data_IF_426699522879
#
_entry.id   IF_426699522879
#
_cell.length_a   1.000
_cell.length_b   1.000
_cell.length_c   1.000
_cell.angle_alpha   90.00
_cell.angle_beta   90.00
_cell.angle_gamma   90.00
#
_symmetry.space_group_name_H-M   'P 1'
#
loop_
_entity.id
_entity.type
_entity.pdbx_description
1 polymer ?
#
# COMPACT_ATOMS: atom_id res chain seq x y z
N UNK A 1 38.44 54.95 -17.30
CA UNK A 1 38.19 56.10 -16.21
C UNK A 1 37.02 56.72 -15.44
N UNK A 2 36.01 56.13 -14.60
CA UNK A 2 34.79 56.11 -13.64
C UNK A 2 35.48 57.49 -13.51
N UNK A 3 34.77 58.73 -13.56
CA UNK A 3 34.69 59.79 -12.59
C UNK A 3 34.06 59.55 -11.19
N UNK A 4 34.74 60.13 -9.97
CA UNK A 4 34.32 60.33 -8.99
C UNK A 4 33.92 58.67 -8.01
N UNK A 5 35.45 57.82 -8.59
CA UNK A 5 35.50 56.81 -7.40
C UNK A 5 35.44 56.51 -6.16
N UNK A 6 34.61 56.50 -5.15
CA UNK A 6 34.69 57.03 -3.33
C UNK A 6 35.67 56.04 -2.73
N UNK A 7 36.20 54.77 -3.24
CA UNK A 7 37.16 53.78 -2.52
C UNK A 7 38.26 54.08 -3.94
N UNK A 8 39.54 54.05 -3.86
CA UNK A 8 40.65 54.19 -4.37
C UNK A 8 41.69 53.13 -4.81
N UNK A 9 40.90 52.18 -3.70
CA UNK A 9 41.50 50.84 -3.24
C UNK A 9 40.79 49.62 -3.87
N UNK A 10 39.87 50.02 -4.48
CA UNK A 10 38.50 48.88 -4.79
C UNK A 10 38.77 49.23 -6.04
N UNK A 11 39.06 49.98 -7.02
CA UNK A 11 39.51 50.25 -8.34
C UNK A 11 40.06 49.43 -9.33
N UNK A 12 39.53 49.09 -10.35
CA UNK A 12 39.98 48.31 -11.29
C UNK A 12 41.07 49.29 -12.02
N UNK A 13 41.45 48.52 -13.48
CA UNK A 13 43.10 49.34 -14.36
C UNK A 13 41.89 50.43 -14.69
N UNK A 14 40.83 50.35 -15.18
CA UNK A 14 39.87 51.35 -15.50
C UNK A 14 39.91 52.74 -14.56
N UNK A 15 40.22 52.43 -13.33
CA UNK A 15 39.83 53.09 -12.29
C UNK A 15 38.32 53.64 -11.18
N UNK A 16 37.28 52.31 -11.70
CA UNK A 16 35.96 51.94 -11.63
C UNK A 16 36.02 51.09 -10.44
N UNK A 17 34.89 51.43 -9.46
CA UNK A 17 34.90 50.59 -8.04
C UNK A 17 33.96 49.42 -8.48
N UNK A 18 33.71 48.63 -7.29
CA UNK A 18 32.29 47.81 -7.98
C UNK A 18 31.00 48.35 -7.60
N UNK A 19 30.49 49.51 -7.11
CA UNK A 19 29.46 50.01 -7.38
C UNK A 19 29.39 50.59 -8.48
N UNK A 20 30.19 50.67 -9.47
CA UNK A 20 30.41 51.65 -11.04
C UNK A 20 30.25 50.16 -12.26
N UNK A 21 30.48 49.45 -11.63
CA UNK A 21 30.94 48.39 -12.35
C UNK A 21 29.44 47.28 -12.24
N UNK A 22 29.07 46.59 -13.35
CA UNK A 22 28.00 45.62 -13.32
C UNK A 22 29.14 44.76 -15.28
N UNK A 23 29.51 43.51 -14.11
CA UNK A 23 30.66 42.61 -14.99
C UNK A 23 30.27 41.74 -15.88
N UNK A 24 29.03 41.37 -15.52
CA UNK A 24 28.09 40.39 -16.58
C UNK A 24 26.64 41.00 -16.98
N UNK A 25 26.81 42.45 -17.21
CA UNK A 25 25.21 43.22 -17.26
C UNK A 25 23.67 42.71 -17.31
N UNK A 26 23.80 42.46 -15.67
CA UNK A 26 22.84 41.45 -15.24
C UNK A 26 21.67 42.98 -14.79
N UNK A 27 22.16 44.08 -14.70
CA UNK A 27 21.43 45.14 -14.20
C UNK A 27 22.16 45.47 -12.55
N UNK A 28 22.11 44.20 -11.92
CA UNK A 28 23.22 45.05 -10.65
C UNK A 28 24.81 45.17 -10.49
N UNK A 29 24.81 46.06 -9.94
CA UNK A 29 26.47 46.27 -9.93
C UNK A 29 27.32 45.39 -8.84
N UNK A 30 28.44 44.94 -9.54
CA UNK A 30 29.23 44.19 -8.74
C UNK A 30 29.54 44.22 -7.40
N UNK A 31 29.15 45.27 -6.41
CA UNK A 31 28.92 45.62 -5.00
C UNK A 31 27.74 44.61 -4.68
N UNK A 32 26.71 44.90 -5.31
CA UNK A 32 25.41 44.37 -4.81
C UNK A 32 25.14 42.97 -5.01
N UNK A 33 25.48 42.52 -6.64
CA UNK A 33 25.73 41.33 -6.97
C UNK A 33 26.09 40.48 -6.46
N UNK A 34 25.56 39.20 -5.67
CA UNK A 34 26.27 37.94 -5.55
C UNK A 34 26.72 36.95 -6.39
N UNK A 35 25.68 37.10 -7.49
CA UNK A 35 25.99 36.43 -8.55
C UNK A 35 26.73 36.88 -9.92
N UNK A 36 28.20 37.05 -9.66
CA UNK A 36 29.32 37.85 -10.13
C UNK A 36 29.31 37.43 -11.60
N UNK A 37 28.60 36.00 -12.29
CA UNK A 37 28.44 35.51 -13.69
C UNK A 37 26.94 35.13 -13.93
N UNK A 38 26.29 36.12 -13.65
CA UNK A 38 24.91 35.93 -14.19
C UNK A 38 24.72 35.23 -15.63
N UNK A 39 24.13 34.69 -16.58
CA UNK A 39 23.61 34.21 -18.07
C UNK A 39 23.16 35.41 -18.29
N UNK A 40 23.95 36.18 -19.62
CA UNK A 40 23.20 37.18 -20.28
C UNK A 40 21.53 36.68 -21.02
N UNK A 41 20.84 37.79 -20.13
CA UNK A 41 19.38 37.52 -20.75
C UNK A 41 18.45 36.73 -19.94
N UNK A 42 18.70 36.39 -18.85
CA UNK A 42 17.89 35.80 -17.60
C UNK A 42 17.71 36.81 -16.63
N UNK A 43 16.16 36.18 -16.36
CA UNK A 43 15.46 37.28 -15.35
C UNK A 43 16.60 37.25 -13.85
N UNK A 44 16.48 37.66 -12.91
CA UNK A 44 17.54 38.18 -11.71
C UNK A 44 16.75 38.14 -10.69
N UNK A 45 16.52 37.96 -9.60
CA UNK A 45 16.00 38.72 -8.46
C UNK A 45 16.89 39.70 -7.77
N UNK A 46 16.55 40.67 -6.99
CA UNK A 46 17.29 41.74 -5.79
C UNK A 46 18.78 41.51 -5.66
N UNK A 47 19.51 40.09 -5.46
CA UNK A 47 20.89 39.72 -5.32
C UNK A 47 21.32 39.84 -6.29
N UNK A 48 20.69 39.77 -8.00
CA UNK A 48 21.54 39.49 -8.88
C UNK A 48 21.69 38.14 -9.66
N UNK A 49 20.84 37.12 -9.07
CA UNK A 49 20.75 35.58 -9.16
C UNK A 49 19.53 35.22 -9.72
N UNK A 50 20.04 34.63 -11.32
CA UNK A 50 19.07 33.78 -11.83
C UNK A 50 19.00 32.64 -11.31
N UNK A 51 17.64 31.78 -11.31
CA UNK A 51 16.99 30.68 -11.04
C UNK A 51 18.16 29.30 -11.50
N UNK A 52 18.93 29.78 -12.92
CA UNK A 52 20.37 28.98 -13.14
C UNK A 52 21.59 29.06 -12.34
N UNK A 53 21.40 29.10 -11.26
CA UNK A 53 22.73 29.58 -10.29
C UNK A 53 22.20 29.34 -8.61
N UNK A 54 20.49 29.31 -8.50
CA UNK A 54 20.75 29.03 -6.96
C UNK A 54 20.61 27.48 -6.63
N UNK A 55 20.95 27.06 -5.37
CA UNK A 55 20.75 25.86 -4.91
C UNK A 55 20.67 26.07 -3.66
N UNK A 56 19.41 25.99 -3.28
CA UNK A 56 19.07 26.07 -1.93
C UNK A 56 19.08 25.07 -0.88
N UNK A 57 19.26 23.62 -1.38
CA UNK A 57 19.84 23.07 0.11
C UNK A 57 20.86 21.91 -0.10
N UNK A 58 22.06 23.12 -1.08
CA UNK A 58 23.43 22.50 -1.23
C UNK A 58 23.93 21.55 -2.16
N UNK A 59 23.00 20.75 -2.53
CA UNK A 59 23.59 19.41 -3.42
C UNK A 59 23.77 19.55 -4.48
N UNK A 60 24.53 20.72 -4.98
CA UNK A 60 25.43 20.85 -6.54
C UNK A 60 24.34 20.73 -7.36
N UNK A 61 22.65 20.87 -7.00
CA UNK A 61 21.96 20.69 -8.74
C UNK A 61 21.45 22.30 -8.64
N UNK A 62 20.79 22.93 -9.41
CA UNK A 62 20.17 24.22 -9.09
C UNK A 62 18.71 23.98 -9.06
N UNK A 63 17.94 24.89 -8.08
CA UNK A 63 16.46 24.91 -7.95
C UNK A 63 15.79 25.58 -9.50
N UNK A 64 14.90 25.31 -10.20
CA UNK A 64 14.03 26.38 -10.80
C UNK A 64 13.26 26.95 -9.78
N UNK A 65 13.31 29.08 -10.03
CA UNK A 65 12.37 29.32 -9.49
C UNK A 65 12.78 29.73 -7.31
N UNK A 66 14.08 28.99 -6.97
CA UNK A 66 14.54 29.03 -5.93
C UNK A 66 14.46 30.83 -5.20
N UNK A 67 14.11 30.99 -4.12
CA UNK A 67 14.25 32.08 -3.68
C UNK A 67 15.27 31.96 -2.67
N UNK A 68 16.59 31.71 -2.78
CA UNK A 68 17.81 31.74 -2.41
C UNK A 68 19.19 32.59 -2.73
N UNK A 69 19.71 32.92 -1.59
CA UNK A 69 20.44 34.28 -1.99
C UNK A 69 22.15 33.45 -2.58
N UNK A 70 22.77 34.25 -4.00
CA UNK A 70 23.73 34.08 -3.81
C UNK A 70 24.00 32.90 -5.05
N UNK A 71 25.13 32.93 -6.15
CA UNK A 71 25.54 31.79 -6.83
C UNK A 71 26.22 30.88 -6.02
N UNK A 72 25.55 29.71 -6.28
CA UNK A 72 25.88 28.09 -5.85
C UNK A 72 26.77 27.79 -7.43
N UNK A 73 27.44 27.05 -7.28
CA UNK A 73 28.43 26.63 -8.18
C UNK A 73 27.11 25.28 -8.76
N UNK A 74 26.25 24.85 -8.62
CA UNK A 74 25.65 23.95 -8.98
C UNK A 74 25.34 23.83 -10.86
N UNK A 75 25.01 22.82 -10.56
CA UNK A 75 24.65 22.39 -12.73
C UNK A 75 23.38 21.98 -13.05
N UNK A 76 22.45 21.39 -14.38
CA UNK A 76 21.57 20.96 -14.04
C UNK A 76 20.27 21.38 -13.16
N UNK A 77 18.67 21.00 -13.65
CA UNK A 77 17.80 21.13 -12.68
C UNK A 77 16.97 20.40 -11.98
N UNK A 78 17.37 20.87 -10.72
CA UNK A 78 17.14 20.14 -9.58
C UNK A 78 15.35 19.76 -9.54
N UNK A 79 15.08 18.22 -8.94
CA UNK A 79 13.37 17.84 -8.85
C UNK A 79 13.61 17.79 -7.31
N UNK A 80 13.86 18.00 -6.72
CA UNK A 80 14.29 17.33 -5.34
C UNK A 80 15.06 18.60 -4.53
N UNK A 81 14.29 20.03 -4.52
CA UNK A 81 14.63 20.89 -3.91
C UNK A 81 14.92 21.25 -2.29
N UNK A 82 14.72 19.56 -1.72
CA UNK A 82 14.60 20.01 -0.32
C UNK A 82 15.48 18.23 -0.02
N UNK A 83 16.40 18.08 -0.55
CA UNK A 83 17.31 16.88 0.04
C UNK A 83 18.21 17.21 0.96
N UNK A 84 18.72 16.06 1.97
CA UNK A 84 19.12 16.54 2.88
C UNK A 84 20.23 16.68 2.91
N UNK A 85 21.03 17.87 3.54
CA UNK A 85 22.29 18.03 3.80
C UNK A 85 23.35 17.29 4.01
N UNK A 86 24.37 17.04 2.98
CA UNK A 86 25.36 15.72 2.60
C UNK A 86 24.50 14.48 2.24
N UNK A 87 23.57 14.15 1.85
CA UNK A 87 23.12 13.43 1.14
C UNK A 87 23.87 13.24 0.05
N UNK A 88 24.31 12.08 -0.68
CA UNK A 88 24.35 12.07 -2.08
C UNK A 88 23.12 11.67 -2.93
N UNK A 89 23.43 12.82 -4.20
CA UNK A 89 22.16 12.41 -4.86
C UNK A 89 22.71 12.15 -6.49
N UNK A 90 21.53 11.91 -7.21
CA UNK A 90 21.49 11.61 -8.56
C UNK A 90 21.40 12.83 -9.76
N UNK A 91 21.38 12.59 -11.04
CA UNK A 91 21.65 14.13 -11.60
C UNK A 91 20.20 15.28 -11.84
N UNK A 92 19.28 14.36 -10.72
CA UNK A 92 18.24 15.34 -10.48
C UNK A 92 18.44 16.05 -9.53
N UNK A 93 19.36 15.78 -8.83
CA UNK A 93 19.50 16.46 -6.91
C UNK A 93 18.16 15.92 -6.31
N UNK A 94 17.88 14.66 -6.34
CA UNK A 94 17.44 13.37 -5.61
C UNK A 94 18.21 12.31 -5.09
N UNK A 95 18.22 12.06 -3.51
CA UNK A 95 18.81 11.19 -2.68
C UNK A 95 17.98 9.65 -2.89
N UNK A 96 18.97 8.70 -2.91
CA UNK A 96 18.16 7.71 -3.17
C UNK A 96 16.86 7.51 -2.27
N UNK A 97 16.33 8.29 -0.46
CA UNK A 97 15.38 8.36 -0.28
C UNK A 97 14.68 8.92 -0.71
N UNK A 98 14.06 10.11 -1.58
CA UNK A 98 13.32 10.67 -2.49
C UNK A 98 12.74 9.89 -3.93
N UNK A 99 13.70 9.03 -4.17
CA UNK A 99 13.81 7.97 -5.42
C UNK A 99 13.04 6.94 -4.98
N UNK A 100 12.30 6.45 -6.55
CA UNK A 100 11.64 5.38 -6.62
C UNK A 100 12.43 4.55 -7.41
N UNK A 101 12.73 3.48 -7.34
CA UNK A 101 13.99 2.82 -8.43
C UNK A 101 12.89 1.99 -9.13
N UNK A 102 12.26 1.20 -8.54
CA UNK A 102 11.34 0.12 -9.41
C UNK A 102 9.96 1.22 -10.36
N UNK A 103 10.02 2.38 -9.92
CA UNK A 103 8.84 3.03 -10.69
C UNK A 103 7.50 2.37 -9.88
N UNK A 104 7.56 1.62 -8.48
CA UNK A 104 6.01 0.87 -8.18
C UNK A 104 5.11 1.98 -7.41
N UNK A 105 5.81 3.49 -7.04
CA UNK A 105 4.89 4.17 -6.72
C UNK A 105 5.50 4.56 -5.28
N UNK A 106 5.88 4.12 -4.35
CA UNK A 106 6.69 3.70 -3.19
C UNK A 106 8.29 4.12 -2.98
N UNK A 107 8.18 5.17 -2.59
CA UNK A 107 9.85 5.93 -2.47
C UNK A 107 11.04 5.10 -1.83
N UNK A 108 11.98 4.46 -2.24
CA UNK A 108 12.99 3.41 -1.61
C UNK A 108 13.09 3.41 -0.13
N UNK A 109 13.09 4.87 0.89
CA UNK A 109 12.98 4.55 2.25
C UNK A 109 11.52 3.77 2.70
N UNK A 110 10.94 3.87 2.48
CA UNK A 110 9.76 3.69 2.51
C UNK A 110 9.03 1.88 1.79
N UNK A 111 9.95 1.72 0.58
CA UNK A 111 9.87 0.48 -0.19
C UNK A 111 10.49 -0.72 0.45
N UNK A 112 9.94 -1.64 0.87
CA UNK A 112 10.75 -3.65 1.17
C UNK A 112 11.35 -4.05 0.98
N UNK A 113 10.60 -3.97 -0.51
CA UNK A 113 10.73 -4.58 -1.89
C UNK A 113 10.96 -3.96 -3.14
N UNK A 114 12.29 -3.90 -3.53
CA UNK A 114 12.76 -2.62 -4.26
C UNK A 114 13.02 -3.60 -5.86
N UNK A 115 12.04 -4.19 -5.91
CA UNK A 115 11.47 -4.81 -7.85
C UNK A 115 10.47 -5.13 -8.12
N UNK A 116 9.37 -3.86 -6.99
CA UNK A 116 7.61 -4.68 -7.20
C UNK A 116 7.75 -3.94 -8.45
N UNK A 117 6.43 -4.50 -9.03
CA UNK A 117 6.17 -4.05 -10.14
C UNK A 117 4.68 -3.01 -9.66
N UNK A 118 4.22 -1.61 -10.13
CA UNK A 118 3.13 -1.13 -9.94
C UNK A 118 1.61 -1.48 -9.68
N UNK A 119 1.24 -2.57 -10.56
CA UNK A 119 0.38 -3.24 -11.47
C UNK A 119 -0.08 -3.94 -9.36
N UNK A 120 0.48 -4.51 -8.86
CA UNK A 120 0.29 -4.82 -7.74
C UNK A 120 1.21 -4.90 -6.42
N UNK A 121 1.57 -3.60 -5.81
CA UNK A 121 2.06 -3.20 -4.78
C UNK A 121 1.29 -3.20 -3.73
N UNK A 122 1.27 -3.37 -2.59
CA UNK A 122 1.15 -2.94 -1.59
C UNK A 122 1.74 -1.75 -1.03
N UNK A 123 1.08 -1.03 0.21
CA UNK A 123 1.44 0.13 0.73
C UNK A 123 2.89 -0.08 1.26
N UNK A 124 3.15 -1.43 1.56
CA UNK A 124 4.99 -1.37 2.03
C UNK A 124 5.86 -1.66 0.68
N UNK A 125 5.57 -1.63 -0.41
CA UNK A 125 6.09 -1.22 -1.45
C UNK A 125 6.37 -3.03 -2.14
N UNK A 126 5.57 -3.64 -1.43
CA UNK A 126 5.61 -5.22 -1.78
C UNK A 126 4.03 -5.63 -2.34
N UNK A 127 4.48 -6.95 -3.61
CA UNK A 127 3.43 -7.61 -3.86
C UNK A 127 3.42 -8.60 -2.84
N UNK A 128 2.17 -9.58 -3.12
CA UNK A 128 1.61 -10.79 -2.56
C UNK A 128 2.76 -11.81 -3.28
N UNK A 129 3.42 -11.64 -4.07
CA UNK A 129 4.55 -13.01 -4.06
C UNK A 129 5.76 -12.58 -4.12
N UNK A 130 5.79 -11.77 -3.30
CA UNK A 130 7.44 -10.85 -2.20
C UNK A 130 7.01 -11.06 -1.16
N UNK A 131 6.17 -11.08 -0.08
CA UNK A 131 5.53 -11.26 0.88
C UNK A 131 5.44 -12.41 1.27
N UNK A 132 5.69 -12.96 2.61
CA UNK A 132 5.42 -13.78 3.51
C UNK A 132 5.19 -13.59 5.01
N UNK A 133 4.04 -13.23 5.19
CA UNK A 133 3.59 -12.38 6.26
C UNK A 133 3.87 -12.93 7.73
N UNK A 134 3.37 -14.17 7.76
CA UNK A 134 4.10 -15.46 9.08
C UNK A 134 5.43 -15.94 9.10
N UNK A 135 6.03 -15.84 7.97
CA UNK A 135 7.49 -16.06 7.94
C UNK A 135 7.41 -17.72 7.95
N UNK A 136 6.66 -18.12 7.06
CA UNK A 136 6.37 -20.19 7.14
C UNK A 136 7.12 -20.18 5.95
N UNK A 137 7.45 -19.64 4.87
CA UNK A 137 8.26 -19.65 4.02
C UNK A 137 7.44 -19.97 2.48
N UNK A 138 6.01 -20.06 2.63
CA UNK A 138 5.25 -19.89 1.76
C UNK A 138 4.58 -18.76 1.45
N UNK A 139 5.01 -17.57 0.25
CA UNK A 139 4.36 -16.56 -0.26
C UNK A 139 2.79 -16.21 -0.16
N UNK A 140 2.51 -15.15 0.36
CA UNK A 140 0.94 -14.65 0.82
C UNK A 140 0.28 -14.72 -0.35
N UNK A 141 0.32 -15.15 -1.56
CA UNK A 141 -0.10 -15.13 -3.18
C UNK A 141 -0.48 -16.93 -2.97
N UNK A 142 0.30 -17.41 -2.49
CA UNK A 142 0.67 -19.22 -2.73
C UNK A 142 -0.18 -19.88 -0.99
N UNK A 143 0.30 -19.06 -0.12
CA UNK A 143 -0.28 -19.63 1.10
C UNK A 143 -1.82 -19.18 1.08
N UNK A 144 -2.18 -20.70 2.17
CA UNK A 144 -3.39 -20.76 2.32
C UNK A 144 -3.95 -20.63 3.45
N UNK A 145 -3.04 -20.76 4.60
CA UNK A 145 -2.85 -20.50 5.90
C UNK A 145 -2.32 -19.54 6.02
N UNK A 146 -2.66 -18.06 6.30
CA UNK A 146 -2.11 -17.23 6.76
C UNK A 146 -1.30 -16.40 8.01
N UNK A 147 -1.54 -18.05 9.32
CA UNK A 147 -1.12 -17.45 10.56
C UNK A 147 -0.86 -18.87 10.97
N UNK A 148 0.15 -19.25 9.89
CA UNK A 148 1.01 -20.52 10.44
C UNK A 148 2.03 -20.11 11.44
N UNK A 149 2.70 -20.25 12.96
CA UNK A 149 3.14 -19.73 13.69
C UNK A 149 5.01 -20.54 13.61
N UNK A 150 5.24 -18.98 14.39
CA UNK A 150 6.99 -19.43 13.97
C UNK A 150 7.41 -20.88 14.51
N UNK A 151 6.80 -21.36 14.96
CA UNK A 151 7.35 -22.76 15.19
C UNK A 151 6.72 -24.05 14.69
N UNK A 152 5.54 -24.46 14.04
CA UNK A 152 4.58 -25.03 13.02
C UNK A 152 5.77 -25.32 11.75
N UNK A 153 5.51 -26.01 11.17
CA UNK A 153 6.14 -26.87 10.14
C UNK A 153 5.02 -26.70 8.98
N UNK A 154 5.42 -25.80 7.93
CA UNK A 154 4.49 -25.36 7.10
C UNK A 154 4.28 -26.53 6.42
N UNK A 155 2.84 -26.85 5.39
CA UNK A 155 3.23 -27.79 4.20
C UNK A 155 3.56 -26.57 2.73
N UNK A 156 3.72 -27.93 1.46
CA UNK A 156 3.47 -26.41 0.53
C UNK A 156 2.74 -25.78 0.03
N UNK A 157 1.32 -25.41 0.98
CA UNK A 157 0.43 -24.84 0.81
C UNK A 157 0.59 -23.50 2.36
N UNK A 158 1.40 -23.38 2.88
CA UNK A 158 1.88 -22.84 4.24
C UNK A 158 0.65 -23.22 5.05
N UNK A 159 0.17 -24.19 5.16
CA UNK A 159 -0.74 -24.79 6.45
C UNK A 159 0.30 -25.77 7.36
N UNK A 160 0.30 -25.54 8.75
CA UNK A 160 0.59 -26.46 9.82
C UNK A 160 -0.27 -28.06 9.59
N UNK A 161 0.24 -28.91 10.28
CA UNK A 161 -0.71 -29.80 10.54
C UNK A 161 -2.10 -29.92 10.74
N UNK A 162 -1.43 -28.99 12.03
CA UNK A 162 -3.01 -28.92 13.11
C UNK A 162 -3.86 -27.66 11.86
N UNK A 163 -3.44 -26.75 11.28
CA UNK A 163 -4.38 -25.84 10.24
C UNK A 163 -4.76 -26.58 9.14
N UNK A 164 -4.27 -27.36 8.86
CA UNK A 164 -4.90 -28.64 7.45
C UNK A 164 -5.47 -29.54 7.69
N UNK A 165 -5.81 -30.05 9.47
CA UNK A 165 -6.57 -30.87 10.21
C UNK A 165 -8.08 -30.37 10.44
N UNK A 166 -7.52 -29.20 10.60
CA UNK A 166 -9.05 -28.34 10.98
C UNK A 166 -9.36 -27.36 9.58
N UNK A 167 -9.04 -27.51 8.43
CA UNK A 167 -10.02 -27.29 6.76
C UNK A 167 -10.10 -28.49 6.53
N UNK A 168 -9.63 -29.89 6.56
CA UNK A 168 -9.99 -30.97 5.87
C UNK A 168 -11.25 -31.25 6.96
N UNK A 169 -11.13 -31.39 8.25
CA UNK A 169 -12.29 -31.75 9.31
C UNK A 169 -13.78 -30.82 9.09
N UNK A 170 -13.99 -30.07 7.91
CA UNK A 170 -14.63 -29.25 7.53
C UNK A 170 -15.52 -30.14 6.22
N UNK A 171 -14.99 -31.38 5.99
CA UNK A 171 -14.90 -31.92 4.23
C UNK A 171 -15.96 -33.67 4.52
N UNK A 172 -15.66 -33.91 5.41
CA UNK A 172 -15.86 -35.31 5.92
C UNK A 172 -17.14 -35.82 6.83
N UNK A 173 -18.56 -35.13 6.35
CA UNK A 173 -19.81 -35.89 7.47
C UNK A 173 -19.71 -36.94 6.56
N UNK A 174 -18.79 -38.59 6.54
CA UNK A 174 -19.39 -39.74 6.27
C UNK A 174 -18.48 -40.70 7.49
N UNK A 175 -18.16 -40.03 8.70
CA UNK A 175 -17.30 -40.98 9.82
C UNK A 175 -18.59 -42.00 10.80
N UNK A 176 -19.92 -41.89 10.33
CA UNK A 176 -20.83 -43.25 10.41
C UNK A 176 -20.95 -44.32 9.54
N UNK A 177 -19.47 -44.73 9.11
CA UNK A 177 -19.22 -45.62 8.83
C UNK A 177 -20.35 -47.37 8.11
N UNK A 178 -20.94 -47.60 7.04
CA UNK A 178 -21.95 -48.58 6.77
C UNK A 178 -22.34 -49.39 8.04
N UNK A 179 -21.54 -49.71 8.50
CA UNK A 179 -21.54 -51.00 9.30
C UNK A 179 -22.69 -50.52 10.28
N UNK A 180 -22.45 -49.48 11.21
CA UNK A 180 -22.99 -48.94 12.29
C UNK A 180 -24.88 -48.89 11.91
N UNK A 181 -25.03 -48.17 11.24
CA UNK A 181 -26.49 -48.76 10.29
C UNK A 181 -27.14 -49.63 10.11
N UNK A 182 -26.50 -50.80 9.62
CA UNK A 182 -27.27 -52.17 9.81
C UNK A 182 -27.41 -52.84 11.13
N UNK A 183 -26.56 -52.71 12.12
CA UNK A 183 -27.02 -53.17 13.23
C UNK A 183 -27.92 -51.98 14.53
N UNK A 184 -27.45 -51.03 14.11
CA UNK A 184 -29.41 -50.43 14.29
C UNK A 184 -30.33 -50.69 13.76
N UNK A 185 -30.74 -50.32 12.49
CA UNK A 185 -31.84 -50.75 11.81
C UNK A 185 -32.12 -52.57 12.57
N UNK A 186 -31.27 -53.49 12.47
CA UNK A 186 -31.08 -54.52 13.00
C UNK A 186 -32.02 -54.83 14.47
N UNK A 187 -31.64 -53.96 15.65
CA UNK A 187 -31.93 -53.85 16.89
C UNK A 187 -33.67 -52.79 16.80
N UNK A 188 -33.35 -52.18 15.66
CA UNK A 188 -34.86 -50.94 15.71
C UNK A 188 -36.02 -52.03 15.35
N UNK A 189 -35.84 -52.73 14.31
CA UNK A 189 -37.02 -53.88 13.61
C UNK A 189 -37.23 -54.74 14.55
N UNK A 190 -36.37 -55.41 15.68
CA UNK A 190 -36.85 -56.36 16.96
C UNK A 190 -37.56 -55.91 17.77
N UNK A 191 -37.41 -54.40 17.74
CA UNK A 191 -38.33 -53.73 19.01
C UNK A 191 -39.05 -52.79 18.41
N UNK A 192 -38.91 -52.79 17.22
CA UNK A 192 -41.03 -52.29 16.56
C UNK A 192 -41.66 -53.17 16.60
N UNK A 193 -41.56 -54.24 16.66
CA UNK A 193 -42.27 -55.67 16.40
C UNK A 193 -42.88 -55.97 17.54
N UNK A 194 -41.88 -55.79 18.72
CA UNK A 194 -41.85 -55.94 20.08
C UNK A 194 -43.45 -54.91 20.42
N UNK A 195 -43.15 -53.48 20.20
CA UNK A 195 -43.30 -52.20 20.52
C UNK A 195 -45.48 -52.33 19.67
N UNK A 196 -44.91 -52.48 18.17
CA UNK A 196 -46.57 -52.75 17.65
C UNK A 196 -47.61 -53.82 18.25
N UNK A 197 -47.20 -54.67 19.26
CA UNK A 197 -48.50 -55.56 19.83
C UNK A 197 -48.81 -54.60 21.24
N UNK A 198 -48.01 -53.68 21.80
CA UNK A 198 -48.29 -52.55 23.04
C UNK A 198 -49.35 -51.54 22.79
N UNK A 199 -50.12 -51.92 22.05
CA UNK A 199 -51.81 -51.20 21.61
C UNK A 199 -52.02 -49.68 22.75
N UNK A 200 -51.82 -48.60 21.77
CA UNK A 200 -52.59 -47.11 21.92
C UNK A 200 -51.99 -46.43 22.60
N UNK A 201 -51.71 -45.23 22.46
CA UNK A 201 -52.96 -43.95 22.21
C UNK A 201 -52.32 -42.91 21.50
N UNK A 202 -52.75 -41.64 20.66
CA UNK A 202 -52.77 -40.43 20.55
C UNK A 202 -51.76 -39.68 20.62
N UNK A 203 -51.79 -39.36 19.36
CA UNK A 203 -50.86 -37.79 18.75
C UNK A 203 -49.67 -37.27 19.70
N UNK A 204 -48.31 -37.08 18.89
CA UNK A 204 -48.13 -35.80 18.97
C UNK A 204 -47.05 -36.05 17.47
N UNK A 205 -47.23 -34.75 16.53
CA UNK A 205 -46.29 -34.50 15.81
C UNK A 205 -45.50 -33.44 15.79
N UNK A 206 -44.31 -34.23 15.49
CA UNK A 206 -43.30 -32.85 16.06
C UNK A 206 -42.57 -32.55 14.36
N UNK A 207 -42.91 -31.32 13.96
CA UNK A 207 -42.61 -30.85 12.62
C UNK A 207 -41.05 -30.22 12.91
N UNK A 208 -39.81 -31.30 11.96
CA UNK A 208 -38.71 -30.89 12.33
C UNK A 208 -38.54 -29.18 11.51
N UNK A 209 -37.79 -28.15 12.68
CA UNK A 209 -37.58 -27.10 12.10
C UNK A 209 -36.41 -26.96 10.61
N UNK A 210 -36.95 -26.56 9.70
CA UNK A 210 -35.82 -26.37 8.34
C UNK A 210 -34.57 -26.06 8.92
N UNK A 211 -33.67 -26.61 8.50
CA UNK A 211 -32.04 -26.14 8.26
C UNK A 211 -32.04 -24.88 7.89
N UNK A 212 -31.77 -23.97 8.61
CA UNK A 212 -31.04 -22.53 7.57
C UNK A 212 -29.98 -22.96 6.52
N UNK A 213 -29.74 -23.25 5.10
CA UNK A 213 -28.89 -22.43 4.44
C UNK A 213 -28.41 -21.23 4.29
N UNK A 214 -26.88 -21.35 4.09
CA UNK A 214 -26.38 -20.04 3.91
C UNK A 214 -26.29 -19.81 2.55
N UNK A 215 -26.41 -18.70 1.55
CA UNK A 215 -26.05 -18.27 0.79
C UNK A 215 -24.17 -18.39 0.36
N UNK A 216 -23.95 -18.51 -0.69
CA UNK A 216 -22.05 -18.75 -1.08
C UNK A 216 -22.01 -17.14 -0.89
N UNK A 217 -20.40 -16.63 -0.73
CA UNK A 217 -19.99 -15.54 -0.91
C UNK A 217 -20.69 -14.46 -2.02
N UNK A 218 -20.18 -15.22 -3.16
CA UNK A 218 -20.09 -14.63 -3.82
C UNK A 218 -22.09 -14.22 -4.69
N UNK A 219 -22.76 -14.50 -4.05
CA UNK A 219 -23.89 -14.79 -4.30
C UNK A 219 -24.50 -13.17 -3.93
N UNK A 220 -24.85 -12.53 -5.21
CA UNK A 220 -25.76 -10.94 -5.06
C UNK A 220 -26.97 -10.81 -4.52
N UNK A 221 -27.34 -10.25 -3.65
CA UNK A 221 -28.80 -10.01 -3.49
C UNK A 221 -29.18 -8.39 -3.98
N UNK A 222 -30.45 -8.12 -3.52
CA UNK A 222 -30.94 -7.02 -4.12
C UNK A 222 -31.09 -5.79 -2.48
N UNK A 223 -30.44 -4.75 -3.20
CA UNK A 223 -30.01 -3.54 -2.23
C UNK A 223 -31.74 -2.93 -1.67
N UNK A 224 -31.93 -2.98 -0.04
CA UNK A 224 -33.13 -2.32 -0.05
C UNK A 224 -32.47 -1.39 1.43
N UNK A 225 -32.94 -0.70 1.58
CA UNK A 225 -32.84 0.40 2.59
C UNK A 225 -31.02 0.42 3.29
N UNK A 226 -30.44 0.64 1.89
CA UNK A 226 -28.99 0.99 2.40
C UNK A 226 -28.43 -0.57 2.73
N UNK A 227 -28.82 -1.53 2.56
CA UNK A 227 -28.09 -2.95 2.95
C UNK A 227 -28.42 -3.49 1.76
N UNK A 228 -27.56 -5.06 1.55
CA UNK A 228 -27.51 -6.14 0.80
C UNK A 228 -28.61 -7.29 0.88
N UNK A 229 -30.00 -7.44 0.42
CA UNK A 229 -30.97 -8.61 0.86
C UNK A 229 -30.42 -9.96 -0.16
N UNK A 230 -30.85 -10.60 0.38
CA UNK A 230 -31.60 -11.84 -0.26
C UNK A 230 -32.05 -13.18 0.27
N UNK A 231 -33.28 -13.63 -0.60
CA UNK A 231 -33.80 -15.05 0.04
C UNK A 231 -32.75 -16.05 -0.61
N UNK A 232 -32.63 -16.97 0.08
CA UNK A 232 -31.99 -17.69 0.20
C UNK A 232 -32.65 -19.57 0.72
N UNK A 233 -32.11 -20.42 0.38
CA UNK A 233 -32.62 -20.86 -1.01
C UNK A 233 -34.01 -20.11 -2.04
N UNK A 234 -33.91 -19.13 -3.00
CA UNK A 234 -35.12 -18.66 -3.16
C UNK A 234 -36.89 -19.28 -3.47
N UNK A 235 -37.89 -18.75 -2.71
CA UNK A 235 -39.00 -18.88 -2.55
C UNK A 235 -38.77 -20.06 -1.26
N UNK A 236 -37.82 -19.53 -0.42
CA UNK A 236 -38.09 -20.30 1.30
C UNK A 236 -38.35 -19.46 2.21
N UNK A 237 -38.77 -18.18 1.79
CA UNK A 237 -39.35 -16.88 2.64
C UNK A 237 -38.18 -17.14 3.78
N UNK A 238 -36.53 -17.39 3.78
CA UNK A 238 -35.40 -17.20 4.42
C UNK A 238 -34.67 -16.09 4.07
N UNK A 239 -34.59 -14.85 4.83
CA UNK A 239 -33.91 -13.60 4.60
C UNK A 239 -32.71 -13.50 5.14
N UNK A 240 -31.83 -13.22 4.35
CA UNK A 240 -29.99 -13.08 4.72
C UNK A 240 -29.94 -11.66 4.43
N UNK A 241 -29.40 -10.62 5.15
CA UNK A 241 -28.56 -9.46 4.84
C UNK A 241 -27.10 -9.83 4.91
N UNK A 242 -26.55 -8.77 4.29
CA UNK A 242 -25.04 -8.55 4.20
C UNK A 242 -24.26 -7.71 5.30
N UNK A 243 -23.75 -8.45 6.05
CA UNK A 243 -22.85 -7.51 7.48
C UNK A 243 -21.99 -6.00 6.30
N UNK A 244 -22.30 -5.16 6.55
CA UNK A 244 -21.21 -4.34 5.75
C UNK A 244 -20.04 -4.39 6.06
N UNK A 245 -19.48 -4.74 7.64
CA UNK A 245 -18.23 -4.89 7.98
C UNK A 245 -17.46 -5.77 8.02
N UNK A 246 -18.03 -7.13 7.36
CA UNK A 246 -17.61 -8.08 7.72
C UNK A 246 -18.19 -8.97 6.16
N UNK A 247 -18.62 -8.47 5.37
CA UNK A 247 -18.78 -8.61 3.96
C UNK A 247 -19.95 -10.45 3.83
N UNK A 248 -20.25 -10.63 5.20
CA UNK A 248 -20.75 -12.40 5.17
C UNK A 248 -22.31 -12.08 5.46
N UNK A 249 -22.96 -13.52 4.57
CA UNK A 249 -24.53 -13.54 5.10
C UNK A 249 -25.05 -13.83 6.20
N UNK A 250 -25.60 -12.72 7.04
CA UNK A 250 -26.42 -12.91 7.88
C UNK A 250 -27.85 -13.33 8.35
N UNK A 251 -28.06 -14.64 8.76
CA UNK A 251 -29.31 -14.67 8.54
C UNK A 251 -30.43 -14.17 9.70
N UNK A 252 -31.99 -13.26 9.18
CA UNK A 252 -32.28 -12.71 9.91
C UNK A 252 -33.66 -13.94 10.37
N UNK A 253 -34.35 -14.20 11.59
CA UNK A 253 -35.14 -14.25 12.46
C UNK A 253 -36.22 -13.70 12.24
#
# INVERSE_FOLDING_TARGET
QCEDTEIAGDADENGCDRKQRDSDLDSVNDYWDDCEATPSGELIDEAGCSDSQVDSDADSVCNLDASGSGPSNCTSVDRCPNTGLNESVDENGCSWNQRDDDGDGIFNKFDLCPNTLADSVAPNGCSTWQMDSDGDGVYDANDECANTGPNQIANAKGCSDQQYELKGAGSDENLLTSNMLVWVAGVVVVVLIGLIMMRRKENDGFEEAPSIEYPQYATRGAMRDGMEWIEYPSGSQQWFYRDPSTQQWVHRK
#
